data_IF_550347467483
#
_entry.id   IF_550347467483
#
_cell.length_a   1.000
_cell.length_b   1.000
_cell.length_c   1.000
_cell.angle_alpha   90.00
_cell.angle_beta   90.00
_cell.angle_gamma   90.00
#
_symmetry.space_group_name_H-M   'P 1'
#
loop_
_entity.id
_entity.type
_entity.pdbx_description
1 polymer ?
#
# COMPACT_ATOMS: atom_id res chain seq x y z
N UNK A 1 -52.01 10.55 24.46
CA UNK A 1 -50.65 9.88 23.19
C UNK A 1 -49.63 10.03 23.21
N UNK A 2 -49.20 9.27 23.99
CA UNK A 2 -47.33 8.91 23.78
C UNK A 2 -46.54 8.81 22.17
N UNK A 3 -46.01 9.50 21.87
CA UNK A 3 -45.47 9.07 20.25
C UNK A 3 -43.98 8.60 21.02
N UNK A 4 -44.05 7.11 20.48
CA UNK A 4 -42.31 6.39 20.85
C UNK A 4 -41.83 6.41 19.37
N UNK A 5 -40.74 7.58 19.29
CA UNK A 5 -39.63 7.72 18.34
C UNK A 5 -38.82 6.17 18.35
N UNK A 6 -39.34 5.43 17.43
CA UNK A 6 -38.02 4.55 16.84
C UNK A 6 -37.13 4.75 16.60
N UNK A 7 -35.73 4.58 17.24
CA UNK A 7 -34.35 4.65 16.58
C UNK A 7 -33.75 3.60 16.22
N UNK A 8 -34.32 3.65 14.43
CA UNK A 8 -33.23 2.53 13.74
C UNK A 8 -32.10 2.50 14.13
N UNK A 9 -31.60 1.44 14.82
CA UNK A 9 -30.26 0.71 14.52
C UNK A 9 -29.75 0.24 13.02
N UNK A 10 -29.10 1.78 12.88
CA UNK A 10 -28.46 0.89 11.66
C UNK A 10 -26.99 0.25 11.80
N UNK A 11 -27.15 -1.07 11.56
CA UNK A 11 -26.56 -1.96 11.76
C UNK A 11 -25.19 -1.71 10.48
N UNK A 12 -23.97 -0.83 10.90
CA UNK A 12 -22.93 -0.90 9.67
C UNK A 12 -22.43 -2.31 9.82
N UNK A 13 -22.40 -2.66 8.58
CA UNK A 13 -21.90 -4.42 7.81
C UNK A 13 -20.11 -3.55 8.08
N UNK A 14 -19.45 -4.25 9.17
CA UNK A 14 -18.16 -4.25 9.01
C UNK A 14 -17.80 -5.68 8.05
N UNK A 15 -17.74 -5.17 6.88
CA UNK A 15 -17.01 -6.33 5.76
C UNK A 15 -15.70 -6.45 6.28
N UNK A 16 -15.54 -7.64 6.19
CA UNK A 16 -14.18 -7.94 6.22
C UNK A 16 -12.60 -7.47 5.80
N UNK A 17 -11.05 -6.82 6.58
CA UNK A 17 -10.42 -6.82 5.69
C UNK A 17 -9.98 -7.30 4.44
N UNK A 18 -9.89 -7.04 3.08
CA UNK A 18 -9.50 -7.82 1.90
C UNK A 18 -7.94 -7.51 1.65
N UNK A 19 -7.18 -8.71 1.99
CA UNK A 19 -6.02 -8.80 1.64
C UNK A 19 -5.61 -8.65 0.18
N UNK A 20 -4.48 -7.46 -0.30
CA UNK A 20 -3.89 -7.28 -1.48
C UNK A 20 -2.68 -7.90 -2.04
N UNK A 21 -2.48 -8.41 -0.73
CA UNK A 21 -0.37 -9.46 -0.83
C UNK A 21 -1.25 -10.83 -0.09
N UNK A 22 -1.17 -11.87 -0.64
CA UNK A 22 -1.81 -12.90 0.26
C UNK A 22 -0.81 -13.56 1.06
N UNK A 23 0.11 -13.06 0.37
CA UNK A 23 1.80 -14.02 1.96
C UNK A 23 2.17 -14.97 1.08
N UNK A 24 1.64 -15.23 -0.17
CA UNK A 24 2.55 -16.72 -0.61
C UNK A 24 2.96 -16.71 -2.30
N UNK A 25 2.31 -15.39 -2.88
CA UNK A 25 2.66 -14.89 -4.03
C UNK A 25 2.16 -13.99 -4.47
N UNK A 26 2.58 -13.54 -5.75
CA UNK A 26 1.70 -11.74 -6.43
C UNK A 26 0.90 -11.77 -7.22
N UNK A 27 -0.05 -13.10 -6.69
CA UNK A 27 -1.52 -13.10 -7.53
C UNK A 27 -2.46 -11.56 -7.00
N UNK A 28 -3.01 -10.88 -8.09
CA UNK A 28 -3.44 -9.69 -8.03
C UNK A 28 -2.46 -8.60 -9.13
N UNK A 29 -1.31 -9.02 -9.08
CA UNK A 29 0.10 -7.81 -9.33
C UNK A 29 0.38 -8.15 -10.09
N UNK A 30 0.95 -7.14 -11.07
CA UNK A 30 1.85 -7.74 -12.55
C UNK A 30 2.21 -6.26 -12.10
N UNK A 31 3.98 -6.36 -13.35
CA UNK A 31 4.87 -5.23 -13.57
C UNK A 31 4.12 -4.14 -13.65
N UNK A 32 4.57 -2.83 -13.49
CA UNK A 32 4.22 -1.55 -13.83
C UNK A 32 5.29 -0.80 -14.48
N UNK A 33 5.49 -1.73 -15.77
CA UNK A 33 6.21 -1.60 -16.97
C UNK A 33 5.76 -1.63 -18.01
N UNK A 34 5.98 -1.10 -19.30
CA UNK A 34 5.42 -0.99 -20.61
C UNK A 34 4.91 -2.35 -21.41
N UNK A 35 5.47 -3.76 -20.88
CA UNK A 35 4.48 -4.72 -21.17
C UNK A 35 3.34 -5.23 -19.88
N UNK A 36 3.45 -4.82 -19.14
CA UNK A 36 2.81 -4.91 -17.66
C UNK A 36 2.41 -6.69 -17.46
N UNK A 37 3.24 -7.22 -17.25
CA UNK A 37 3.13 -8.77 -17.55
C UNK A 37 2.93 -9.14 -16.12
N UNK A 38 1.97 -10.12 -15.89
CA UNK A 38 1.07 -10.81 -15.02
C UNK A 38 2.15 -11.33 -14.17
N UNK A 39 1.70 -11.21 -13.12
CA UNK A 39 2.96 -11.95 -11.54
C UNK A 39 1.94 -12.75 -11.14
N UNK A 40 0.57 -13.47 -11.16
CA UNK A 40 -0.15 -14.50 -10.69
C UNK A 40 0.70 -15.30 -11.33
N UNK A 41 0.48 -16.34 -9.85
CA UNK A 41 1.33 -17.75 -9.40
C UNK A 41 2.87 -17.14 -8.86
N UNK A 42 3.72 -16.18 -9.02
CA UNK A 42 4.83 -16.13 -9.61
C UNK A 42 5.70 -15.68 -7.63
N UNK A 43 6.34 -15.65 -7.67
CA UNK A 43 7.22 -15.67 -6.17
C UNK A 43 7.52 -14.30 -6.15
N UNK A 44 7.94 -14.19 -7.35
CA UNK A 44 8.73 -12.83 -7.38
C UNK A 44 9.18 -11.81 -9.05
N UNK A 45 9.67 -10.74 -9.69
CA UNK A 45 9.35 -9.86 -10.45
C UNK A 45 10.63 -9.22 -10.55
N UNK A 46 10.82 -8.88 -11.90
CA UNK A 46 11.94 -8.59 -12.03
C UNK A 46 13.38 -9.42 -11.77
N UNK A 47 13.53 -10.40 -11.83
CA UNK A 47 14.90 -11.10 -11.88
C UNK A 47 14.86 -11.03 -10.00
N UNK A 48 13.82 -10.85 -9.13
CA UNK A 48 14.31 -10.81 -8.27
C UNK A 48 14.04 -9.83 -7.06
N UNK A 49 14.02 -8.06 -7.76
CA UNK A 49 13.76 -7.13 -6.78
C UNK A 49 12.56 -7.29 -6.40
N UNK A 50 11.23 -7.92 -6.62
CA UNK A 50 10.49 -8.66 -5.65
C UNK A 50 10.57 -9.86 -5.44
N UNK A 51 10.37 -10.11 -4.30
CA UNK A 51 10.45 -11.90 -4.03
C UNK A 51 9.53 -11.94 -2.70
N UNK A 52 8.68 -12.76 -2.59
CA UNK A 52 7.89 -13.65 -1.52
C UNK A 52 8.25 -14.44 -0.50
N UNK A 53 8.87 -14.34 0.01
CA UNK A 53 9.73 -15.17 0.99
C UNK A 53 9.02 -15.10 2.96
N UNK A 54 8.54 -16.64 3.24
CA UNK A 54 8.35 -16.95 4.18
C UNK A 54 6.97 -15.76 4.80
N UNK A 55 6.26 -15.19 3.65
CA UNK A 55 4.57 -14.35 4.29
C UNK A 55 5.27 -13.12 3.42
N UNK A 56 6.43 -12.98 3.39
CA UNK A 56 6.81 -11.54 3.13
C UNK A 56 7.49 -10.96 2.01
N UNK A 57 6.50 -10.12 1.35
CA UNK A 57 7.08 -9.31 -0.07
C UNK A 57 8.11 -8.72 0.49
N UNK A 58 9.21 -8.63 -0.43
CA UNK A 58 10.79 -8.44 0.10
C UNK A 58 10.95 -8.10 -1.07
N UNK A 59 11.81 -6.32 -1.03
CA UNK A 59 12.35 -5.32 -2.01
C UNK A 59 13.96 -5.61 -1.79
N UNK A 60 14.62 -6.16 -2.64
CA UNK A 60 15.68 -6.85 -2.61
C UNK A 60 16.94 -5.56 -3.63
N UNK A 61 18.12 -5.17 -2.88
CA UNK A 61 18.77 -4.00 -3.77
C UNK A 61 19.69 -4.59 -4.41
N UNK A 62 19.84 -6.20 -4.46
CA UNK A 62 21.27 -6.45 -5.27
C UNK A 62 20.57 -6.53 -6.68
N UNK A 63 19.46 -6.81 -6.88
CA UNK A 63 18.75 -6.18 -8.12
C UNK A 63 18.50 -4.98 -8.25
N UNK A 64 19.09 -3.98 -9.27
CA UNK A 64 19.09 -2.63 -9.43
C UNK A 64 18.22 -2.13 -10.58
N UNK A 65 17.33 -0.85 -10.13
CA UNK A 65 16.79 -0.07 -11.43
C UNK A 65 15.45 0.70 -10.28
N UNK A 66 14.91 1.51 -10.83
CA UNK A 66 14.04 2.10 -10.64
C UNK A 66 12.61 1.69 -11.16
N UNK A 67 11.88 0.47 -10.34
CA UNK A 67 11.02 -0.40 -10.41
C UNK A 67 9.60 -0.77 -9.97
N UNK A 68 8.68 -1.15 -10.80
CA UNK A 68 7.44 -1.13 -9.81
C UNK A 68 6.99 -2.03 -10.49
N UNK A 69 5.63 -2.71 -9.23
CA UNK A 69 5.03 -3.43 -9.03
C UNK A 69 3.59 -2.64 -9.16
N UNK A 70 2.43 -2.92 -9.55
CA UNK A 70 0.95 -2.35 -9.25
C UNK A 70 -0.18 -3.60 -9.37
N UNK A 71 -1.35 -2.93 -8.15
CA UNK A 71 -2.21 -4.15 -8.63
C UNK A 71 -3.01 -4.05 -9.93
N UNK A 72 -3.44 -5.13 -9.92
CA UNK A 72 -4.15 -5.53 -11.47
C UNK A 72 -5.63 -4.90 -11.77
N UNK A 73 -6.15 -5.30 -10.03
CA UNK A 73 -7.23 -4.14 -9.99
C UNK A 73 -7.02 -2.21 -9.76
N UNK A 74 -7.91 -1.96 -10.39
CA UNK A 74 -7.93 -0.41 -9.96
C UNK A 74 -8.73 -0.03 -8.97
N UNK A 75 -8.62 1.18 -8.01
CA UNK A 75 -9.49 1.51 -7.10
C UNK A 75 -10.07 2.70 -6.79
N UNK A 76 -11.80 2.73 -7.06
CA UNK A 76 -12.40 3.66 -7.16
C UNK A 76 -12.66 4.48 -5.65
N UNK A 77 -13.13 5.45 -5.80
CA UNK A 77 -14.09 6.12 -4.44
C UNK A 77 -12.94 6.24 -3.40
N UNK A 78 -13.80 6.12 -2.23
CA UNK A 78 -13.65 6.36 -1.08
C UNK A 78 -12.69 4.92 -0.79
N UNK A 79 -12.26 4.81 -0.35
CA UNK A 79 -11.36 4.01 -0.14
C UNK A 79 -10.12 3.94 1.37
N UNK A 80 -9.52 2.68 2.33
CA UNK A 80 -8.83 2.27 2.70
C UNK A 80 -7.63 1.53 3.02
N UNK A 81 -6.51 1.86 2.76
CA UNK A 81 -5.37 0.74 2.28
C UNK A 81 -4.50 0.98 3.83
N UNK A 82 -4.26 -0.06 4.51
CA UNK A 82 -2.58 -0.44 5.13
C UNK A 82 -2.06 -1.35 4.54
N UNK A 83 -0.70 -0.97 4.99
CA UNK A 83 0.31 -1.62 4.18
C UNK A 83 1.38 -1.92 5.63
N UNK A 84 1.86 -3.01 6.21
CA UNK A 84 2.56 -3.29 7.23
C UNK A 84 4.15 -3.02 6.70
N UNK A 85 4.99 -2.74 6.77
CA UNK A 85 6.37 -2.99 6.50
C UNK A 85 7.35 -2.51 7.27
N UNK A 86 8.76 -2.89 7.41
CA UNK A 86 10.12 -2.61 7.61
C UNK A 86 10.98 -2.21 6.74
N UNK A 87 11.31 -1.14 6.88
CA UNK A 87 12.32 -0.21 5.74
C UNK A 87 13.63 -1.22 6.81
N UNK A 88 14.51 -1.33 5.79
CA UNK A 88 16.21 -1.83 5.73
C UNK A 88 16.87 -0.81 5.57
N UNK A 89 18.04 -1.10 5.65
CA UNK A 89 19.25 -0.62 4.73
C UNK A 89 19.05 0.47 3.77
N UNK A 90 19.24 2.03 3.87
CA UNK A 90 19.19 2.66 2.22
C UNK A 90 17.48 2.90 2.08
N UNK A 91 16.92 2.18 2.52
CA UNK A 91 15.44 2.46 2.47
C UNK A 91 15.10 3.98 1.35
N UNK A 92 14.66 3.62 0.33
CA UNK A 92 13.81 4.77 -0.74
C UNK A 92 13.35 4.17 -1.60
N UNK A 93 11.67 3.90 -0.73
CA UNK A 93 10.96 3.73 -1.58
C UNK A 93 9.36 4.27 -1.43
N UNK A 94 8.59 4.02 -2.77
CA UNK A 94 7.68 4.95 -2.44
C UNK A 94 6.31 3.91 -2.65
N UNK A 95 4.80 4.59 -2.73
CA UNK A 95 3.63 3.97 -2.85
C UNK A 95 3.17 4.77 -3.76
N UNK A 96 2.52 4.39 -4.91
CA UNK A 96 1.50 5.77 -5.19
C UNK A 96 -0.21 5.12 -5.87
N UNK A 97 -1.01 6.13 -5.33
CA UNK A 97 -2.11 5.98 -5.73
C UNK A 97 -3.19 7.51 -6.03
N UNK A 98 -4.30 7.06 -6.82
CA UNK A 98 -4.72 8.34 -6.96
C UNK A 98 -4.15 9.21 -7.25
N UNK A 99 -2.85 9.28 -8.11
CA UNK A 99 -2.03 10.35 -8.97
C UNK A 99 -0.81 11.26 -7.96
N UNK A 100 -1.00 10.57 -6.29
CA UNK A 100 -0.02 10.92 -5.27
C UNK A 100 0.95 9.91 -5.41
N UNK A 101 2.29 9.86 -4.94
CA UNK A 101 3.46 9.43 -4.21
C UNK A 101 3.64 10.08 -2.92
N UNK A 102 3.97 8.88 -1.77
CA UNK A 102 3.94 9.18 -0.53
C UNK A 102 5.38 7.67 -0.86
N UNK A 103 6.54 8.60 0.07
CA UNK A 103 8.11 8.37 0.14
C UNK A 103 7.77 7.31 1.35
N UNK A 104 8.90 6.39 1.53
CA UNK A 104 8.62 5.66 2.75
C UNK A 104 10.77 5.34 3.11
N UNK A 105 10.79 6.45 3.11
CA UNK A 105 12.19 6.86 3.46
C UNK A 105 12.00 6.76 5.03
N UNK A 106 13.04 6.37 5.66
CA UNK A 106 13.23 6.61 7.06
C UNK A 106 14.35 7.93 7.26
N UNK A 107 13.86 8.66 7.89
CA UNK A 107 14.46 10.27 7.98
C UNK A 107 14.14 11.28 6.95
N UNK A 108 13.22 10.59 5.90
CA UNK A 108 13.26 11.33 4.43
C UNK A 108 12.04 12.46 5.01
N UNK A 109 11.37 13.32 4.34
CA UNK A 109 10.16 14.46 4.41
C UNK A 109 8.79 14.01 5.57
N UNK A 110 9.01 12.53 4.44
CA UNK A 110 7.72 11.84 5.00
C UNK A 110 7.88 10.68 6.13
N UNK A 111 8.85 10.45 6.04
CA UNK A 111 9.26 8.97 7.18
C UNK A 111 10.14 9.53 8.11
N UNK A 112 9.93 10.47 8.60
CA UNK A 112 11.04 11.44 9.49
C UNK A 112 11.12 10.76 11.01
N UNK A 113 10.18 10.34 11.03
CA UNK A 113 9.87 9.10 12.57
C UNK A 113 10.34 7.63 12.30
N UNK A 114 10.42 7.35 11.04
CA UNK A 114 10.72 6.01 10.37
C UNK A 114 12.02 5.86 10.91
N UNK A 115 12.01 4.37 11.56
CA UNK A 115 13.14 4.08 11.73
C UNK A 115 13.78 2.34 11.07
N UNK A 116 15.23 2.28 10.36
CA UNK A 116 15.69 1.03 9.86
C UNK A 116 15.85 0.02 10.30
N UNK A 117 15.02 -1.01 10.68
CA UNK A 117 14.58 -2.68 10.90
C UNK A 117 13.43 -2.62 11.72
N UNK A 118 12.78 -1.35 12.20
CA UNK A 118 11.55 -1.15 12.86
C UNK A 118 10.52 -1.17 11.58
N UNK A 119 9.73 -1.84 12.27
CA UNK A 119 8.16 -2.05 11.97
C UNK A 119 7.55 -1.26 12.37
N UNK A 120 6.86 -0.46 10.82
CA UNK A 120 5.99 0.42 10.76
C UNK A 120 4.67 -0.07 9.72
N UNK A 121 3.87 1.30 9.91
CA UNK A 121 2.50 1.58 9.55
C UNK A 121 2.14 2.24 8.18
N UNK A 122 1.61 2.21 7.01
CA UNK A 122 1.54 2.80 5.96
C UNK A 122 0.22 3.21 6.06
N UNK A 123 -0.65 3.97 6.22
CA UNK A 123 -2.18 3.12 6.42
C UNK A 123 -2.73 4.95 5.07
N UNK A 124 -3.25 4.50 4.29
CA UNK A 124 -3.66 5.40 3.23
C UNK A 124 -5.44 5.51 2.95
N UNK A 125 -5.76 6.73 3.40
CA UNK A 125 -7.35 6.78 3.50
C UNK A 125 -7.74 7.83 2.52
N UNK A 126 -8.81 7.65 1.43
CA UNK A 126 -9.67 8.46 0.72
C UNK A 126 -10.44 8.68 0.99
N UNK A 127 -11.23 9.76 1.02
CA UNK A 127 -12.59 10.39 0.87
C UNK A 127 -12.71 11.53 0.23
N UNK A 128 -13.52 11.48 -0.72
CA UNK A 128 -14.33 12.47 -1.80
C UNK A 128 -12.74 12.54 -2.69
N UNK A 129 -12.33 14.05 -2.90
CA UNK A 129 -10.71 14.37 -3.44
C UNK A 129 -9.92 14.64 -2.40
N UNK A 130 -9.77 13.77 -1.43
CA UNK A 130 -9.24 14.08 -0.27
C UNK A 130 -8.34 13.14 -0.22
N UNK A 131 -7.25 12.25 -0.23
CA UNK A 131 -6.01 11.34 0.50
C UNK A 131 -5.06 12.01 0.94
N UNK A 132 -5.37 11.19 2.10
CA UNK A 132 -4.90 11.79 3.83
C UNK A 132 -3.56 10.33 3.92
N UNK A 133 -1.97 10.57 4.09
CA UNK A 133 -1.50 9.11 4.43
C UNK A 133 -1.01 9.40 5.58
N UNK A 134 -0.45 8.36 6.55
CA UNK A 134 -0.27 7.96 8.05
C UNK A 134 0.27 7.17 7.98
N UNK A 135 1.57 7.59 8.87
CA UNK A 135 2.47 6.85 9.40
C UNK A 135 2.36 6.58 11.01
N UNK A 136 2.30 5.74 11.66
CA UNK A 136 1.82 4.61 12.84
C UNK A 136 0.92 5.26 13.28
N UNK A 137 -0.29 5.59 12.44
CA UNK A 137 -1.50 6.31 12.99
C UNK A 137 -1.53 7.91 13.07
N UNK A 138 -0.43 8.36 13.19
CA UNK A 138 0.20 9.81 12.77
C UNK A 138 0.02 10.66 11.48
N UNK A 139 -1.18 11.20 11.27
CA UNK A 139 -1.33 12.04 10.02
C UNK A 139 0.25 12.70 9.83
N UNK A 140 1.02 12.56 8.31
CA UNK A 140 1.93 12.90 7.51
C UNK A 140 1.82 13.83 6.89
N UNK A 141 0.75 13.56 5.76
CA UNK A 141 0.49 14.08 4.91
C UNK A 141 -0.94 14.09 3.97
N UNK A 142 -1.37 15.40 3.75
CA UNK A 142 -3.06 15.28 3.13
C UNK A 142 -2.48 15.95 1.86
N UNK A 143 -3.25 15.33 0.54
CA UNK A 143 -3.09 16.22 -0.89
C UNK A 143 -4.28 16.35 -1.31
N UNK A 144 -4.70 16.23 -2.84
CA UNK A 144 -6.41 16.11 -3.44
C UNK A 144 -5.73 15.18 -4.17
N UNK A 145 -6.95 14.02 -4.25
CA UNK A 145 -6.91 12.78 -5.04
C UNK A 145 -7.63 13.27 -5.86
N UNK A 146 -6.84 12.65 -7.32
CA UNK A 146 -7.32 12.58 -9.06
C UNK A 146 -8.62 11.83 -8.89
N UNK A 147 -9.76 11.84 -9.07
CA UNK A 147 -11.36 11.36 -8.74
C UNK A 147 -11.41 9.94 -10.32
N UNK A 148 -10.25 9.64 -11.01
CA UNK A 148 -9.91 8.26 -12.01
C UNK A 148 -9.56 7.85 -11.37
N UNK A 149 -9.87 6.40 -11.22
CA UNK A 149 -9.67 4.66 -10.57
C UNK A 149 -7.84 4.85 -10.64
N UNK A 150 -7.10 4.37 -9.68
CA UNK A 150 -5.58 4.22 -10.36
C UNK A 150 -5.45 2.81 -9.74
N UNK A 151 -4.58 1.91 -10.19
CA UNK A 151 -4.06 0.54 -9.44
C UNK A 151 -3.47 1.55 -7.74
N UNK A 152 -2.87 0.25 -7.18
CA UNK A 152 -1.86 0.48 -6.14
C UNK A 152 -0.65 0.24 -6.61
N UNK A 153 0.13 1.07 -6.46
CA UNK A 153 1.80 0.98 -7.24
C UNK A 153 2.85 1.07 -5.95
N UNK A 154 3.74 0.07 -5.90
CA UNK A 154 5.18 -0.10 -5.08
C UNK A 154 6.42 0.38 -5.68
N UNK A 155 7.27 1.06 -5.15
CA UNK A 155 8.03 1.73 -6.29
C UNK A 155 9.01 0.42 -5.49
N UNK A 156 10.38 0.28 -5.88
CA UNK A 156 11.76 -0.29 -5.33
C UNK A 156 12.56 0.61 -6.05
N UNK A 157 12.85 2.04 -5.35
CA UNK A 157 13.74 2.95 -5.71
C UNK A 157 15.18 2.57 -5.73
N UNK A 158 15.64 2.62 -4.71
CA UNK A 158 16.34 2.06 -3.30
C UNK A 158 16.28 1.46 -2.38
N UNK A 159 17.41 0.92 -1.70
CA UNK A 159 17.55 -0.05 -0.56
C UNK A 159 16.60 -1.12 -0.47
N UNK A 160 16.37 -1.91 0.68
CA UNK A 160 15.94 -2.94 1.11
C UNK A 160 14.64 -2.12 2.00
N UNK A 161 13.22 -3.13 1.68
CA UNK A 161 11.97 -2.91 2.71
C UNK A 161 11.22 -4.44 2.58
N UNK A 162 11.31 -4.54 3.50
CA UNK A 162 10.18 -5.88 4.00
C UNK A 162 8.11 -5.47 4.16
N UNK A 163 7.64 -5.76 3.41
CA UNK A 163 6.32 -5.95 3.15
C UNK A 163 5.58 -6.98 3.51
N UNK A 164 4.91 -7.06 4.96
CA UNK A 164 4.14 -8.01 5.85
C UNK A 164 2.71 -8.44 5.44
N UNK A 165 2.20 -7.20 4.85
CA UNK A 165 0.84 -7.24 4.33
C UNK A 165 0.64 -5.90 4.04
N UNK A 166 -0.42 -6.35 3.16
CA UNK A 166 -0.90 -4.72 1.95
C UNK A 166 -2.61 -5.09 2.24
N UNK A 167 -3.51 -4.52 3.01
CA UNK A 167 -5.10 -4.58 3.12
C UNK A 167 -5.70 -3.83 2.96
N UNK A 168 -6.97 -3.97 1.83
CA UNK A 168 -7.81 -3.04 2.04
C UNK A 168 -9.11 -3.09 3.02
N UNK A 169 -9.46 -2.26 3.36
CA UNK A 169 -10.67 -2.03 4.80
C UNK A 169 -11.43 -1.43 4.14
N UNK A 170 -12.88 -1.28 4.81
CA UNK A 170 -14.48 -1.40 4.46
C UNK A 170 -14.50 1.03 5.07
#
# INVERSE_FOLDING_TARGET
>A
MLAFAAFALVLVSSADPVALFNGKNLDGWREASRDKALLAGKTEAFGGRFKVIDGVLVIDPAVKGDLYIETEKTFPGDLRIIIEFKPGPKCNNDVFIRGTKFDLVPGGKEGMNLKVGESATCEIVIKGDVIEHRLNTESVRRAKAKPAPTSLRIRAEFGSMEIKSIQLLP
#
